data_IF_974247556908
#
_entry.id   IF_974247556908
#
_cell.length_a   1.000
_cell.length_b   1.000
_cell.length_c   1.000
_cell.angle_alpha   90.00
_cell.angle_beta   90.00
_cell.angle_gamma   90.00
#
_symmetry.space_group_name_H-M   'P 1'
#
loop_
_entity.id
_entity.type
_entity.pdbx_description
1 polymer ?
#
# COMPACT_ATOMS: atom_id res chain seq x y z
N UNK A 1 15.97 -9.17 20.52
CA UNK A 1 15.44 -9.14 19.50
C UNK A 1 16.36 -8.30 18.31
N UNK A 2 17.20 -9.59 18.26
CA UNK A 2 18.27 -8.73 16.98
C UNK A 2 17.90 -9.83 15.35
N UNK A 3 16.80 -10.35 14.69
CA UNK A 3 16.49 -10.67 13.94
C UNK A 3 15.29 -9.87 13.53
N UNK A 4 14.70 -9.42 13.79
CA UNK A 4 13.19 -8.52 13.35
C UNK A 4 13.34 -6.90 12.57
N UNK A 5 11.98 -6.56 12.13
CA UNK A 5 11.99 -5.70 10.93
C UNK A 5 11.71 -4.90 12.21
N UNK A 6 12.29 -3.41 11.43
CA UNK A 6 12.28 -2.17 12.13
C UNK A 6 11.25 -0.97 11.51
N UNK A 7 10.94 -1.22 10.23
CA UNK A 7 10.69 -0.51 8.90
C UNK A 7 9.37 -1.37 8.48
N UNK A 8 8.03 -1.16 8.35
CA UNK A 8 6.81 -1.36 8.18
C UNK A 8 6.38 0.02 6.90
N UNK A 9 5.96 -0.42 5.53
CA UNK A 9 5.21 0.03 4.37
C UNK A 9 3.95 0.06 4.74
N UNK A 10 3.22 0.91 4.62
CA UNK A 10 1.57 1.05 4.65
C UNK A 10 0.99 1.75 3.23
N UNK A 11 0.30 1.21 2.53
CA UNK A 11 -0.33 1.79 1.64
C UNK A 11 -1.54 2.86 2.13
N UNK A 12 -1.74 3.77 1.73
CA UNK A 12 -3.78 3.61 2.35
C UNK A 12 -4.02 4.57 0.69
N UNK A 13 -5.25 4.05 0.80
CA UNK A 13 -5.91 4.39 -0.43
C UNK A 13 -7.78 4.65 -0.41
N UNK A 14 -8.69 4.81 -0.96
CA UNK A 14 -9.61 5.27 -1.16
C UNK A 14 -10.53 3.68 -1.52
N UNK A 15 -12.00 4.20 -1.56
CA UNK A 15 -13.31 3.67 -2.24
C UNK A 15 -13.80 4.76 -2.63
N UNK A 16 -13.49 5.42 -4.01
CA UNK A 16 -13.81 6.77 -4.15
C UNK A 16 -13.74 6.27 -6.07
N UNK A 17 -15.22 6.98 -6.78
CA UNK A 17 -15.41 7.07 -7.90
C UNK A 17 -14.04 7.60 -8.62
N UNK A 18 -13.83 7.13 -10.01
CA UNK A 18 -12.49 7.35 -10.88
C UNK A 18 -12.89 7.59 -12.25
N UNK A 19 -14.41 8.26 -12.28
CA UNK A 19 -14.99 8.03 -13.58
C UNK A 19 -15.60 6.89 -13.97
N UNK A 20 -16.60 6.99 -14.89
CA UNK A 20 -16.87 5.60 -15.56
C UNK A 20 -16.43 4.83 -15.77
N UNK A 21 -15.26 4.82 -15.82
CA UNK A 21 -14.15 3.86 -16.76
C UNK A 21 -13.15 3.28 -16.05
N UNK A 22 -12.93 3.54 -14.63
CA UNK A 22 -12.16 2.85 -13.55
C UNK A 22 -12.90 2.54 -12.41
N UNK A 23 -12.27 1.16 -11.93
CA UNK A 23 -12.67 0.63 -10.40
C UNK A 23 -12.97 1.91 -9.30
N UNK A 24 -13.80 1.15 -8.18
CA UNK A 24 -13.38 1.87 -7.11
C UNK A 24 -12.24 1.94 -6.40
N UNK A 25 -11.54 1.06 -6.83
CA UNK A 25 -10.14 0.50 -5.77
C UNK A 25 -8.78 0.64 -6.69
N UNK A 26 -8.97 2.19 -7.40
CA UNK A 26 -7.59 2.35 -8.20
C UNK A 26 -6.76 2.73 -7.22
N UNK A 27 -7.42 3.51 -6.09
CA UNK A 27 -5.91 4.13 -4.96
C UNK A 27 -5.02 2.80 -3.97
N UNK A 28 -6.43 1.82 -4.15
CA UNK A 28 -5.94 0.64 -3.10
C UNK A 28 -4.74 -0.36 -4.26
N UNK A 29 -4.66 -0.50 -5.41
CA UNK A 29 -4.29 -1.67 -6.13
C UNK A 29 -2.88 -0.77 -6.56
N UNK A 30 -2.80 0.88 -6.71
CA UNK A 30 -1.88 1.24 -7.10
C UNK A 30 -0.94 1.70 -5.61
N UNK A 31 -1.14 1.66 -4.79
CA UNK A 31 -0.86 1.54 -3.40
C UNK A 31 -0.11 0.19 -3.01
N UNK A 32 -1.11 -1.02 -2.84
CA UNK A 32 -0.51 -2.49 -3.46
C UNK A 32 1.29 -2.58 -3.80
N UNK A 33 0.85 -1.95 -5.30
CA UNK A 33 2.51 -2.06 -6.30
C UNK A 33 2.74 -1.57 -5.61
N UNK A 34 3.35 -0.12 -5.07
CA UNK A 34 4.15 1.26 -4.93
C UNK A 34 4.61 0.43 -3.65
N UNK A 35 4.12 0.13 -2.41
CA UNK A 35 4.20 -0.34 -0.90
C UNK A 35 5.54 -1.57 -1.01
N UNK A 36 4.58 -2.72 -2.13
CA UNK A 36 5.89 -3.64 -2.57
C UNK A 36 7.21 -3.35 -3.20
N UNK A 37 7.46 -2.14 -4.07
CA UNK A 37 8.58 -1.77 -4.53
C UNK A 37 9.15 -0.82 -3.56
N UNK A 38 8.63 0.01 -2.91
CA UNK A 38 9.10 0.23 -1.87
C UNK A 38 10.03 -0.14 -0.64
N UNK A 39 9.36 -1.22 -0.31
CA UNK A 39 9.92 -2.69 0.67
C UNK A 39 10.47 -3.45 -0.03
N UNK A 40 10.79 -3.79 -1.39
CA UNK A 40 11.75 -4.16 -1.99
C UNK A 40 13.25 -3.25 -2.34
N UNK A 41 13.10 -2.04 -2.61
CA UNK A 41 14.14 -1.60 -2.39
C UNK A 41 14.57 -0.80 -1.24
N UNK A 42 14.23 -1.06 0.03
CA UNK A 42 14.62 -0.97 1.16
C UNK A 42 15.61 -2.03 2.12
N UNK A 43 14.55 -3.26 1.50
CA UNK A 43 15.53 -4.61 1.47
C UNK A 43 15.57 -4.98 3.33
N UNK A 44 14.84 -4.56 3.55
CA UNK A 44 14.51 -4.64 5.47
C UNK A 44 13.39 -4.25 5.74
N UNK A 45 12.06 -4.10 4.97
CA UNK A 45 11.12 -3.86 5.29
C UNK A 45 9.83 -4.38 5.13
N UNK A 46 8.28 -4.85 6.02
CA UNK A 46 7.61 -5.51 5.76
C UNK A 46 6.64 -4.62 4.82
N UNK A 47 5.71 -5.32 4.10
CA UNK A 47 4.14 -4.23 3.74
C UNK A 47 3.10 -4.94 4.69
N UNK A 48 2.49 -3.92 5.10
CA UNK A 48 1.47 -3.96 5.68
C UNK A 48 0.52 -3.95 4.90
N UNK A 49 -1.40 -4.87 5.60
CA UNK A 49 -2.23 -4.96 4.64
C UNK A 49 -2.87 -3.17 4.32
N UNK A 50 -3.25 -2.99 3.15
CA UNK A 50 -3.27 -1.41 2.51
C UNK A 50 -5.03 -1.12 3.11
N UNK A 51 -4.58 0.00 3.88
CA UNK A 51 -6.32 0.64 4.52
C UNK A 51 -6.92 0.89 3.13
N UNK A 52 -8.12 0.62 2.88
CA UNK A 52 -9.11 1.44 1.71
C UNK A 52 -10.10 2.54 2.34
N UNK A 53 -9.94 3.02 2.90
CA UNK A 53 -10.89 4.09 3.57
C UNK A 53 -10.02 5.42 4.11
N UNK A 54 -10.96 6.42 3.31
CA UNK A 54 -9.62 7.12 3.11
C UNK A 54 -11.04 8.82 3.61
N UNK A 55 -10.82 9.59 4.24
CA UNK A 55 -11.81 10.19 4.33
C UNK A 55 -11.87 11.64 3.43
#
# INVERSE_FOLDING_TARGET
MQDGYATVVVAVGAVEQHGPHLPLLVDAVRGDRLALEVARRLGDALVAPTIRWAV
#
